data_IF_415335226867
#
_entry.id   IF_415335226867
#
_cell.length_a   1.000
_cell.length_b   1.000
_cell.length_c   1.000
_cell.angle_alpha   90.00
_cell.angle_beta   90.00
_cell.angle_gamma   90.00
#
_symmetry.space_group_name_H-M   'P 1'
#
loop_
_entity.id
_entity.type
_entity.pdbx_description
1 polymer ?
#
# COMPACT_ATOMS: atom_id res chain seq x y z
N UNK A 1 -22.35 23.84 27.82
CA UNK A 1 -22.30 22.74 26.39
C UNK A 1 -22.44 23.94 25.09
N UNK A 2 -21.43 24.62 24.43
CA UNK A 2 -21.17 24.96 23.27
C UNK A 2 -21.36 23.94 22.54
N UNK A 3 -22.48 24.39 21.85
CA UNK A 3 -22.45 23.76 20.02
C UNK A 3 -21.05 24.04 19.14
N UNK A 4 -20.19 23.49 18.73
CA UNK A 4 -19.67 24.23 17.78
C UNK A 4 -19.67 23.58 16.34
N UNK A 5 -20.52 24.79 16.43
CA UNK A 5 -20.97 25.46 14.79
C UNK A 5 -19.40 25.92 14.12
N UNK A 6 -18.88 25.74 13.70
CA UNK A 6 -18.17 26.36 12.55
C UNK A 6 -18.57 26.62 11.34
N UNK A 7 -18.76 28.03 11.45
CA UNK A 7 -18.81 28.59 10.11
C UNK A 7 -18.19 28.60 9.20
N UNK A 8 -17.61 27.65 8.75
CA UNK A 8 -16.55 27.64 7.38
C UNK A 8 -17.12 29.02 6.78
N UNK A 9 -16.33 30.54 7.05
CA UNK A 9 -16.63 32.06 6.51
C UNK A 9 -16.15 31.63 5.23
N UNK A 10 -15.37 30.91 4.29
CA UNK A 10 -14.74 31.13 3.20
C UNK A 10 -14.98 29.77 1.98
N UNK A 11 -15.58 29.09 2.92
CA UNK A 11 -15.98 27.62 1.56
C UNK A 11 -16.92 27.44 1.26
N UNK A 12 -16.99 27.66 0.00
CA UNK A 12 -17.93 27.42 -1.31
C UNK A 12 -19.30 26.47 -0.36
N UNK A 13 -20.52 27.02 0.53
CA UNK A 13 -21.21 25.84 1.43
C UNK A 13 -21.78 24.97 0.55
N UNK A 14 -21.85 25.29 -1.20
CA UNK A 14 -22.74 24.55 -2.18
C UNK A 14 -22.20 23.76 -2.39
N UNK A 15 -21.47 22.84 -2.25
CA UNK A 15 -19.97 21.88 -2.73
C UNK A 15 -19.79 21.32 -1.61
N UNK A 16 -20.43 19.85 -1.25
CA UNK A 16 -19.88 18.97 -0.45
C UNK A 16 -18.92 17.63 -1.14
N UNK A 17 -17.89 17.36 -0.71
CA UNK A 17 -17.12 15.88 -0.87
C UNK A 17 -17.81 14.87 -0.04
N UNK A 18 -18.08 13.75 -0.61
CA UNK A 18 -18.79 12.38 -0.36
C UNK A 18 -18.00 11.02 -1.20
N UNK A 19 -18.50 10.31 -0.54
CA UNK A 19 -18.08 8.73 -0.61
C UNK A 19 -19.09 7.80 -0.58
N UNK A 20 -19.78 7.77 -1.88
CA UNK A 20 -20.93 6.47 -1.45
C UNK A 20 -20.31 4.29 -1.02
N UNK A 21 -21.01 4.46 -0.14
CA UNK A 21 -21.12 3.26 0.60
C UNK A 21 -21.62 2.10 -0.82
N UNK A 22 -21.22 0.97 -0.67
CA UNK A 22 -21.78 -0.68 -0.69
C UNK A 22 -23.78 -0.21 -1.04
N UNK A 23 -24.07 0.35 0.03
CA UNK A 23 -25.93 0.24 0.08
C UNK A 23 -25.91 1.84 -0.86
N UNK A 24 -25.10 2.33 -1.49
CA UNK A 24 -25.42 3.95 -2.34
C UNK A 24 -25.65 4.74 -1.24
N UNK A 25 -25.09 4.83 0.10
CA UNK A 25 -25.50 6.26 0.70
C UNK A 25 -24.14 6.92 0.74
N UNK A 26 -24.19 8.33 0.32
CA UNK A 26 -22.97 8.99 0.46
C UNK A 26 -23.21 9.45 2.19
N UNK A 27 -21.41 9.45 2.81
CA UNK A 27 -21.41 9.93 3.60
C UNK A 27 -20.80 11.27 2.90
N UNK A 28 -20.51 12.44 4.16
CA UNK A 28 -19.25 13.38 4.11
C UNK A 28 -18.21 13.01 4.79
N UNK A 29 -17.28 13.91 3.89
CA UNK A 29 -15.72 13.64 4.25
C UNK A 29 -15.12 14.64 4.09
N UNK A 30 -13.98 14.61 4.68
CA UNK A 30 -13.06 15.98 4.46
C UNK A 30 -12.68 15.98 3.08
N UNK A 31 -12.42 17.63 2.33
CA UNK A 31 -11.60 17.97 1.02
C UNK A 31 -10.88 17.01 0.76
N UNK A 32 -10.96 16.26 -0.29
CA UNK A 32 -9.68 15.85 -1.20
C UNK A 32 -10.07 14.38 -1.19
N UNK A 33 -10.93 13.48 -0.41
CA UNK A 33 -11.07 12.23 0.12
C UNK A 33 -12.05 11.95 -0.41
N UNK A 34 -13.01 13.16 -1.12
CA UNK A 34 -14.32 12.58 -1.61
C UNK A 34 -14.34 12.00 -2.78
N UNK A 35 -15.19 10.90 -3.30
CA UNK A 35 -15.11 10.52 -4.64
C UNK A 35 -16.34 10.97 -5.61
N UNK A 36 -16.96 11.86 -4.98
CA UNK A 36 -18.37 12.55 -5.13
C UNK A 36 -18.47 14.08 -5.07
N UNK A 37 -19.20 14.76 -5.34
CA UNK A 37 -19.42 15.94 -5.46
C UNK A 37 -20.83 16.33 -5.30
N UNK A 38 -21.36 16.58 -4.18
CA UNK A 38 -22.70 17.43 -4.56
C UNK A 38 -23.02 18.70 -4.24
N UNK A 39 -23.07 18.94 -5.97
CA UNK A 39 -23.37 20.45 -5.54
C UNK A 39 -25.25 21.11 -5.51
N UNK A 40 -25.24 22.15 -4.28
CA UNK A 40 -26.69 22.36 -4.22
C UNK A 40 -26.55 23.72 -4.72
N UNK A 41 -27.88 24.21 -5.26
CA UNK A 41 -27.74 25.18 -5.76
C UNK A 41 -28.89 25.81 -5.02
N UNK A 42 -29.26 27.20 -4.67
CA UNK A 42 -30.94 27.86 -4.21
C UNK A 42 -31.81 28.01 -5.02
N UNK A 43 -31.58 27.95 -6.58
CA UNK A 43 -32.87 27.92 -7.64
C UNK A 43 -32.65 26.96 -8.52
N UNK A 44 -31.54 26.01 -8.28
CA UNK A 44 -31.99 24.75 -9.16
C UNK A 44 -31.39 23.63 -8.10
N UNK A 45 -31.97 22.18 -9.33
CA UNK A 45 -32.37 20.82 -8.60
C UNK A 45 -30.62 21.09 -8.15
N UNK A 46 -30.27 20.13 -6.71
CA UNK A 46 -28.84 19.58 -6.30
C UNK A 46 -28.33 18.63 -7.61
N UNK A 47 -27.11 18.69 -8.18
CA UNK A 47 -26.62 17.99 -8.77
C UNK A 47 -25.21 17.27 -8.25
N UNK A 48 -25.34 15.79 -8.54
CA UNK A 48 -24.08 14.81 -8.30
C UNK A 48 -22.89 14.54 -9.34
N UNK A 49 -21.75 15.11 -9.03
CA UNK A 49 -20.82 15.22 -9.91
C UNK A 49 -19.79 13.90 -9.54
N UNK A 50 -19.83 13.02 -10.52
CA UNK A 50 -17.71 11.80 -10.02
C UNK A 50 -16.61 13.05 -9.96
N UNK A 51 -16.23 12.82 -9.58
CA UNK A 51 -14.39 13.82 -9.54
C UNK A 51 -13.50 12.93 -10.39
N UNK A 52 -12.77 13.43 -11.35
CA UNK A 52 -12.22 12.57 -12.35
C UNK A 52 -11.10 11.98 -11.04
N UNK A 53 -10.69 10.64 -11.24
CA UNK A 53 -9.72 10.10 -10.57
C UNK A 53 -8.36 10.88 -11.10
N UNK A 54 -7.73 11.39 -9.95
CA UNK A 54 -6.55 12.12 -9.85
C UNK A 54 -5.41 11.61 -11.20
N UNK A 55 -5.02 12.13 -11.94
CA UNK A 55 -4.12 11.19 -12.66
C UNK A 55 -2.82 11.29 -11.44
N UNK A 56 -1.88 10.57 -11.48
CA UNK A 56 -0.14 10.58 -10.42
C UNK A 56 0.46 11.66 -11.05
N UNK A 57 0.23 12.12 -12.38
CA UNK A 57 1.19 12.84 -13.02
C UNK A 57 0.47 14.57 -12.21
N UNK A 58 -0.68 14.95 -11.78
CA UNK A 58 -1.02 15.44 -10.72
C UNK A 58 -0.42 15.69 -9.67
N UNK A 59 -0.64 14.60 -8.75
CA UNK A 59 0.63 14.62 -7.34
C UNK A 59 2.22 14.87 -7.63
N UNK A 60 2.52 14.71 -8.79
CA UNK A 60 3.48 15.43 -9.36
C UNK A 60 4.37 16.70 -8.79
N UNK A 61 4.16 17.21 -8.04
CA UNK A 61 4.13 18.48 -7.46
C UNK A 61 4.66 18.13 -6.12
N UNK A 62 4.27 17.37 -5.15
CA UNK A 62 5.14 16.43 -3.93
C UNK A 62 6.01 16.11 -3.56
N UNK A 63 6.94 17.16 -3.54
CA UNK A 63 8.39 17.69 -3.63
C UNK A 63 8.50 15.84 -1.81
N UNK A 64 9.58 15.17 -2.84
CA UNK A 64 9.73 14.08 -2.01
C UNK A 64 9.86 14.94 -0.41
N UNK A 65 9.78 14.32 0.57
CA UNK A 65 10.28 15.22 2.03
C UNK A 65 11.68 14.51 1.98
N UNK A 66 12.42 15.57 2.45
CA UNK A 66 13.90 15.66 2.66
C UNK A 66 13.91 14.48 3.67
N UNK A 67 14.49 13.87 3.35
CA UNK A 67 14.91 12.95 4.74
C UNK A 67 15.88 13.15 5.87
N UNK A 68 14.92 13.06 6.89
CA UNK A 68 15.56 13.67 7.98
C UNK A 68 16.84 12.85 8.92
N UNK A 69 16.96 11.79 8.33
CA UNK A 69 18.31 10.85 8.67
C UNK A 69 18.73 10.22 7.35
N UNK A 70 20.42 10.52 7.27
CA UNK A 70 21.01 9.97 6.36
C UNK A 70 22.31 9.15 6.80
N UNK A 71 21.91 7.68 7.26
CA UNK A 71 23.31 7.07 8.03
C UNK A 71 24.63 7.32 7.08
N UNK A 72 25.47 8.01 7.88
CA UNK A 72 27.14 8.50 7.36
C UNK A 72 27.47 7.06 7.55
N UNK A 73 27.64 6.99 6.16
CA UNK A 73 28.63 5.88 5.78
C UNK A 73 29.88 5.44 6.05
N UNK A 74 29.61 4.95 7.44
CA UNK A 74 30.98 4.22 7.84
C UNK A 74 31.83 3.29 7.55
N UNK A 75 33.15 3.41 7.05
CA UNK A 75 33.97 2.55 6.13
C UNK A 75 33.25 0.80 6.32
N UNK A 76 33.03 0.22 5.88
CA UNK A 76 32.81 -1.45 6.26
C UNK A 76 34.08 -1.59 6.19
N UNK A 77 34.74 -2.08 7.56
CA UNK A 77 36.18 -2.84 7.57
C UNK A 77 35.78 -3.85 7.00
N UNK A 78 36.78 -4.15 5.71
CA UNK A 78 36.66 -5.57 5.33
C UNK A 78 36.97 -6.56 6.28
N UNK A 79 36.26 -7.70 6.80
CA UNK A 79 36.46 -8.74 7.35
C UNK A 79 37.83 -9.22 6.61
N UNK A 80 39.01 -9.93 6.97
CA UNK A 80 39.34 -11.00 5.74
C UNK A 80 38.53 -12.42 5.90
N UNK A 81 37.65 -12.75 4.64
CA UNK A 81 37.33 -13.89 4.52
C UNK A 81 38.85 -15.01 4.32
N UNK A 82 39.04 -15.26 5.28
CA UNK A 82 40.18 -16.42 4.91
C UNK A 82 40.09 -17.84 4.11
N UNK A 83 40.80 -17.42 3.36
CA UNK A 83 40.63 -18.45 2.29
C UNK A 83 41.06 -19.85 2.55
N UNK A 84 39.94 -20.36 3.55
CA UNK A 84 40.47 -21.62 3.59
C UNK A 84 38.58 -22.63 3.79
N UNK A 85 37.80 -22.44 2.69
CA UNK A 85 36.33 -22.69 2.39
C UNK A 85 37.00 -24.67 1.56
N UNK A 86 37.41 -25.59 2.65
CA UNK A 86 36.99 -27.16 2.18
C UNK A 86 35.43 -27.25 1.92
N UNK A 87 35.38 -27.66 0.58
CA UNK A 87 34.21 -27.66 0.33
C UNK A 87 33.99 -29.08 0.99
N UNK A 88 33.08 -29.55 1.99
CA UNK A 88 32.31 -30.10 2.55
C UNK A 88 31.15 -30.77 1.66
N UNK A 89 31.57 -31.35 0.38
CA UNK A 89 30.91 -32.66 -0.40
C UNK A 89 29.81 -33.13 0.44
N UNK A 90 28.52 -33.41 0.24
CA UNK A 90 27.86 -34.28 0.81
C UNK A 90 27.86 -36.19 0.36
N UNK A 91 28.21 -36.77 1.17
CA UNK A 91 29.18 -38.37 0.20
C UNK A 91 27.71 -39.01 0.15
N UNK A 92 27.33 -39.20 -1.27
CA UNK A 92 25.83 -39.93 -1.55
C UNK A 92 26.21 -41.65 -1.49
N UNK A 93 27.27 -42.17 -0.90
CA UNK A 93 27.23 -43.76 -0.62
C UNK A 93 26.37 -44.32 0.25
N UNK A 94 25.08 -44.11 0.89
CA UNK A 94 24.23 -44.88 1.44
C UNK A 94 22.92 -44.74 1.08
N UNK A 95 22.56 -44.73 -0.61
CA UNK A 95 21.34 -45.47 -1.10
C UNK A 95 21.32 -46.63 -2.16
N UNK A 96 22.49 -47.47 -1.94
CA UNK A 96 22.43 -48.49 -3.26
C UNK A 96 22.94 -49.95 -2.22
N UNK A 97 21.99 -50.71 -1.73
CA UNK A 97 21.47 -51.78 -1.09
C UNK A 97 20.49 -52.19 -0.11
N UNK A 98 19.21 -52.09 -0.73
CA UNK A 98 18.18 -52.41 0.28
C UNK A 98 16.91 -53.00 -1.07
N UNK A 99 16.94 -53.03 -2.38
CA UNK A 99 16.34 -53.27 -3.05
C UNK A 99 16.49 -54.24 -3.71
N UNK A 100 16.88 -55.67 -3.01
CA UNK A 100 17.16 -57.02 -4.56
C UNK A 100 16.87 -58.06 -3.07
N UNK A 101 15.58 -58.07 -2.90
CA UNK A 101 15.35 -59.43 -1.85
C UNK A 101 13.83 -59.15 -1.72
N UNK A 102 13.27 -60.34 -2.03
CA UNK A 102 11.55 -60.52 -1.69
C UNK A 102 10.84 -59.92 -2.11
N UNK A 103 10.69 -60.22 -3.21
CA UNK A 103 9.27 -60.45 -4.43
C UNK A 103 9.32 -61.57 -5.29
N UNK A 104 9.85 -62.82 -5.13
CA UNK A 104 9.55 -64.23 -5.86
C UNK A 104 9.34 -64.70 -5.49
N UNK A 105 8.19 -65.10 -4.86
CA UNK A 105 7.08 -65.93 -4.62
C UNK A 105 5.82 -65.38 -4.23
N UNK A 106 4.81 -65.84 -5.54
CA UNK A 106 3.68 -66.53 -5.87
C UNK A 106 3.17 -66.95 -6.58
N UNK A 107 3.16 -68.64 -6.27
CA UNK A 107 2.64 -69.36 -7.07
C UNK A 107 1.07 -69.05 -6.58
#
# INVERSE_FOLDING_TARGET
MGCCISHDKDQKVNTIEVVLDENGVARRVAAGQGTHLIKIFPDKETKMERKPPIKPSEMSHLSRPQAAYYPKKTPMSCFPTSANRQKIHPNNDIVAKEEQLDANEKA
#
